data_IF_245106617061
#
_entry.id   IF_245106617061
#
_cell.length_a   1.000
_cell.length_b   1.000
_cell.length_c   1.000
_cell.angle_alpha   90.00
_cell.angle_beta   90.00
_cell.angle_gamma   90.00
#
_symmetry.space_group_name_H-M   'P 1'
#
loop_
_entity.id
_entity.type
_entity.pdbx_description
1 polymer ?
#
# COMPACT_ATOMS: atom_id res chain seq x y z
N UNK A 1 -24.76 -17.45 2.10
CA UNK A 1 -23.84 -16.56 2.19
C UNK A 1 -23.94 -15.65 0.76
N UNK A 2 -24.09 -15.78 -0.62
CA UNK A 2 -24.72 -15.28 -1.69
C UNK A 2 -26.14 -14.51 -1.34
N UNK A 3 -26.74 -14.67 -0.95
CA UNK A 3 -28.39 -14.18 -0.30
C UNK A 3 -28.07 -13.13 0.31
N UNK A 4 -27.04 -13.11 1.67
CA UNK A 4 -27.11 -11.96 2.41
C UNK A 4 -25.95 -10.60 1.37
N UNK A 5 -25.17 -11.36 0.78
CA UNK A 5 -24.16 -10.29 -0.66
C UNK A 5 -25.30 -9.68 -1.20
N UNK A 6 -26.35 -10.42 -1.81
CA UNK A 6 -26.85 -10.02 -2.87
C UNK A 6 -28.13 -8.68 -1.98
N UNK A 7 -28.31 -8.86 -1.01
CA UNK A 7 -29.40 -8.19 0.29
C UNK A 7 -28.72 -6.84 0.21
N UNK A 8 -27.34 -6.89 0.90
CA UNK A 8 -26.09 -5.78 0.55
C UNK A 8 -26.08 -4.67 -0.74
N UNK A 9 -26.52 -5.58 -1.98
CA UNK A 9 -26.00 -4.86 -3.14
C UNK A 9 -24.74 -5.08 -3.25
N UNK A 10 -24.20 -6.36 -2.80
CA UNK A 10 -22.71 -6.63 -3.26
C UNK A 10 -21.43 -5.03 -2.76
N UNK A 11 -22.04 -4.52 -1.87
CA UNK A 11 -21.40 -3.80 -1.13
C UNK A 11 -21.01 -4.52 0.58
N UNK A 12 -20.17 -4.75 0.61
CA UNK A 12 -19.42 -5.65 1.52
C UNK A 12 -19.83 -4.10 3.51
N UNK A 13 -19.89 -3.46 3.32
CA UNK A 13 -19.80 -2.28 4.29
C UNK A 13 -21.47 -2.01 4.68
N UNK A 14 -22.53 -2.98 3.86
CA UNK A 14 -23.53 -2.56 4.11
C UNK A 14 -24.39 -4.35 4.22
N UNK A 15 -23.38 -5.27 4.75
CA UNK A 15 -23.71 -6.79 5.26
C UNK A 15 -23.69 -6.42 6.95
N UNK A 16 -24.46 -6.82 7.92
CA UNK A 16 -24.38 -6.46 8.95
C UNK A 16 -23.58 -7.36 9.87
N UNK A 17 -23.17 -6.95 11.05
CA UNK A 17 -21.99 -7.81 11.30
C UNK A 17 -22.27 -9.14 11.85
N UNK A 18 -23.36 -9.12 12.20
CA UNK A 18 -23.52 -10.38 12.65
C UNK A 18 -23.77 -11.54 11.28
N UNK A 19 -23.86 -11.14 10.64
CA UNK A 19 -23.49 -12.21 8.99
C UNK A 19 -22.46 -12.43 8.91
N UNK A 20 -21.26 -11.54 9.52
CA UNK A 20 -19.59 -11.51 8.43
C UNK A 20 -19.40 -12.52 9.42
N UNK A 21 -18.78 -13.81 8.75
CA UNK A 21 -17.87 -15.16 9.63
C UNK A 21 -16.46 -14.51 9.77
N UNK A 22 -15.95 -14.22 8.66
CA UNK A 22 -14.20 -13.79 8.80
C UNK A 22 -14.67 -12.20 7.79
N UNK A 23 -14.07 -11.39 8.69
CA UNK A 23 -13.76 -10.06 7.68
C UNK A 23 -12.11 -9.77 7.08
N UNK A 24 -12.29 -10.47 5.88
CA UNK A 24 -10.40 -9.96 5.61
C UNK A 24 -10.09 -9.03 4.58
N UNK A 25 -11.28 -8.00 4.40
CA UNK A 25 -11.32 -7.61 3.23
C UNK A 25 -11.31 -5.72 3.82
N UNK A 26 -11.86 -5.35 4.41
CA UNK A 26 -11.98 -4.39 5.50
C UNK A 26 -11.05 -4.29 6.42
N UNK A 27 -10.46 -2.91 6.24
CA UNK A 27 -9.38 -2.36 6.53
C UNK A 27 -9.94 -0.97 7.91
N UNK A 28 -10.71 -0.40 7.45
CA UNK A 28 -11.29 0.76 8.28
C UNK A 28 -12.16 -0.26 9.74
N UNK A 29 -11.23 0.43 10.87
CA UNK A 29 -11.78 0.17 11.90
C UNK A 29 -11.08 -1.03 12.63
N UNK A 30 -11.57 -2.17 13.80
CA UNK A 30 -11.00 -2.68 14.06
C UNK A 30 -11.18 -4.37 13.16
N UNK A 31 -10.58 -5.06 12.91
CA UNK A 31 -10.86 -6.36 12.15
C UNK A 31 -10.98 -7.50 13.47
N UNK A 32 -11.48 -8.36 12.84
CA UNK A 32 -11.33 -9.62 13.88
C UNK A 32 -9.79 -9.80 14.38
N UNK A 33 -10.08 -10.02 15.97
CA UNK A 33 -9.09 -9.63 17.16
C UNK A 33 -9.20 -11.21 17.36
N UNK A 34 -8.21 -12.28 17.67
CA UNK A 34 -8.19 -12.93 18.75
C UNK A 34 -8.40 -12.62 20.38
N UNK A 35 -8.80 -13.52 21.04
CA UNK A 35 -8.52 -13.23 22.43
C UNK A 35 -7.46 -13.25 23.06
N UNK A 36 -6.26 -13.89 21.99
CA UNK A 36 -4.85 -13.37 22.56
C UNK A 36 -4.29 -12.28 22.46
N UNK A 37 -5.03 -11.40 21.23
CA UNK A 37 -4.63 -10.50 20.49
C UNK A 37 -5.46 -9.00 21.64
N UNK A 38 -6.25 -9.13 21.83
CA UNK A 38 -6.73 -8.70 22.97
C UNK A 38 -6.10 -8.43 24.67
N UNK A 39 -6.04 -9.20 24.80
CA UNK A 39 -5.15 -10.11 26.10
C UNK A 39 -3.78 -9.00 26.14
N UNK A 40 -2.98 -9.32 24.95
CA UNK A 40 -1.71 -8.82 24.43
C UNK A 40 -1.65 -7.40 24.52
N UNK A 41 -3.01 -6.90 24.14
CA UNK A 41 -3.02 -4.96 23.95
C UNK A 41 -3.41 -4.51 25.56
N UNK A 42 -3.64 -5.66 27.13
CA UNK A 42 -4.10 -4.98 28.08
C UNK A 42 -2.78 -5.57 28.43
N UNK A 43 -1.87 -5.93 28.21
CA UNK A 43 -0.62 -6.07 29.08
C UNK A 43 0.43 -5.56 28.60
N UNK A 44 0.45 -4.76 27.58
CA UNK A 44 1.26 -3.94 26.45
C UNK A 44 1.12 -2.94 28.20
N UNK A 45 2.87 -2.54 27.85
CA UNK A 45 2.99 -1.08 28.82
C UNK A 45 3.51 0.06 28.40
N UNK A 46 2.79 1.47 29.04
CA UNK A 46 3.02 2.38 28.31
C UNK A 46 4.06 3.18 28.86
N UNK A 47 4.82 3.91 27.99
CA UNK A 47 6.05 4.45 28.26
C UNK A 47 6.13 5.78 27.57
N UNK A 48 6.91 7.00 27.92
CA UNK A 48 6.95 7.98 26.88
C UNK A 48 8.13 7.74 26.06
N UNK A 49 9.39 6.79 26.80
CA UNK A 49 10.06 6.39 25.86
C UNK A 49 10.51 5.10 26.59
N UNK A 50 11.18 3.78 25.94
CA UNK A 50 11.50 2.66 26.44
C UNK A 50 10.71 1.54 26.55
N UNK A 51 9.08 1.85 26.36
CA UNK A 51 8.02 0.72 26.63
C UNK A 51 8.71 -0.75 26.14
N UNK A 52 9.03 -1.69 26.26
CA UNK A 52 9.10 -3.21 26.49
C UNK A 52 8.82 -3.57 24.90
N UNK A 53 6.70 -3.47 24.96
CA UNK A 53 6.11 -3.64 23.99
C UNK A 53 6.50 -3.42 22.56
N UNK A 54 7.31 -2.00 22.81
CA UNK A 54 7.90 -1.11 21.31
C UNK A 54 9.02 -2.06 20.83
N UNK A 55 9.72 -2.59 21.32
CA UNK A 55 10.84 -3.52 21.15
C UNK A 55 10.92 -4.89 20.59
N UNK A 56 9.49 -5.03 21.42
CA UNK A 56 9.19 -6.43 20.83
C UNK A 56 8.38 -6.52 19.69
N UNK A 57 7.75 -5.36 19.44
CA UNK A 57 6.83 -5.29 18.32
C UNK A 57 8.42 -4.74 16.85
N UNK A 58 9.29 -3.65 17.01
CA UNK A 58 10.18 -3.62 16.05
C UNK A 58 11.12 -4.76 15.83
N UNK A 59 11.59 -5.80 16.58
CA UNK A 59 12.14 -6.88 16.51
C UNK A 59 11.41 -7.86 15.58
N UNK A 60 9.85 -8.00 15.77
CA UNK A 60 9.03 -8.59 14.92
C UNK A 60 8.94 -8.71 13.67
N UNK A 61 8.51 -6.86 13.58
CA UNK A 61 9.00 -6.25 12.14
C UNK A 61 10.22 -6.85 11.10
N UNK A 62 11.17 -6.25 12.00
CA UNK A 62 12.90 -6.32 11.62
C UNK A 62 12.74 -8.03 10.64
N UNK A 63 12.45 -8.80 11.89
CA UNK A 63 12.71 -10.45 11.06
C UNK A 63 11.40 -10.67 10.02
N UNK A 64 10.37 -10.40 10.37
CA UNK A 64 9.82 -10.56 9.49
C UNK A 64 9.30 -9.83 7.80
N UNK A 65 10.07 -8.56 7.90
CA UNK A 65 10.73 -7.44 6.63
C UNK A 65 11.92 -7.54 6.23
N UNK A 66 12.68 -7.90 7.66
CA UNK A 66 14.43 -7.57 6.70
C UNK A 66 14.52 -6.08 6.94
N UNK A 67 13.56 -4.85 7.38
CA UNK A 67 13.86 -3.84 6.98
C UNK A 67 14.62 -3.65 8.74
N UNK A 68 15.96 -2.31 8.15
CA UNK A 68 16.54 -1.61 9.52
C UNK A 68 16.17 -1.04 10.36
N UNK A 69 15.14 0.01 9.76
CA UNK A 69 14.58 0.83 10.75
C UNK A 69 12.83 0.53 10.70
N UNK A 70 12.62 0.79 11.86
CA UNK A 70 11.28 1.04 11.91
C UNK A 70 10.50 2.55 12.70
N UNK A 71 9.67 2.94 11.82
CA UNK A 71 8.69 4.06 12.55
C UNK A 71 7.38 3.57 12.56
N UNK A 72 7.07 3.98 13.99
CA UNK A 72 5.37 3.16 13.77
C UNK A 72 5.12 4.92 13.48
N UNK A 73 3.24 4.88 13.20
CA UNK A 73 3.03 6.11 12.93
C UNK A 73 1.36 5.66 13.48
N UNK A 74 0.51 6.45 13.93
CA UNK A 74 -0.73 6.32 14.20
C UNK A 74 -1.77 5.60 13.54
N UNK A 75 -1.41 6.11 11.78
CA UNK A 75 -2.27 5.43 10.54
C UNK A 75 -1.46 5.41 9.34
N UNK A 76 -1.53 5.00 8.79
CA UNK A 76 -0.83 4.48 7.09
C UNK A 76 -0.94 5.95 6.78
N UNK A 77 -1.71 6.87 5.87
CA UNK A 77 -1.93 8.19 5.49
C UNK A 77 -1.13 8.78 6.71
N UNK A 78 -0.60 8.40 7.88
CA UNK A 78 0.27 9.75 8.42
C UNK A 78 1.35 9.38 7.89
N UNK A 79 2.05 8.13 7.52
CA UNK A 79 3.31 8.01 7.17
C UNK A 79 3.18 8.84 5.92
N UNK A 80 2.44 8.15 4.81
CA UNK A 80 2.81 8.80 3.53
C UNK A 80 2.23 10.64 3.62
N UNK A 81 1.71 11.52 4.62
CA UNK A 81 2.39 12.53 4.46
C UNK A 81 3.59 13.17 5.32
N UNK A 82 3.80 12.31 6.01
CA UNK A 82 5.10 12.56 6.64
C UNK A 82 6.30 12.73 5.64
N UNK A 83 6.55 11.34 4.60
CA UNK A 83 7.39 10.70 3.78
C UNK A 83 7.01 11.86 2.54
N UNK A 84 6.01 11.91 1.85
CA UNK A 84 5.86 13.11 0.53
C UNK A 84 6.06 14.69 1.03
N UNK A 85 5.96 14.80 2.57
CA UNK A 85 6.59 16.23 2.71
C UNK A 85 8.21 17.00 3.02
N UNK A 86 8.41 15.66 2.93
CA UNK A 86 9.98 15.04 2.68
C UNK A 86 10.58 15.18 1.59
N UNK A 87 9.93 14.13 0.79
CA UNK A 87 11.02 13.82 -0.53
C UNK A 87 9.93 14.42 -2.19
N UNK A 88 8.76 15.29 -1.62
CA UNK A 88 8.22 15.65 -1.99
C UNK A 88 8.13 17.33 -2.99
N UNK A 89 7.54 17.96 -3.24
CA UNK A 89 7.81 18.81 -3.84
C UNK A 89 7.30 19.36 -5.60
N UNK A 90 7.57 20.16 -5.60
CA UNK A 90 7.58 21.02 -7.24
C UNK A 90 8.54 20.54 -8.07
N UNK A 91 8.20 20.36 -9.47
CA UNK A 91 9.45 18.96 -10.42
C UNK A 91 9.42 18.14 -10.39
N UNK A 92 8.75 17.38 -9.17
CA UNK A 92 8.92 16.18 -8.88
C UNK A 92 7.95 14.92 -9.22
N UNK A 93 7.81 14.11 -9.25
CA UNK A 93 6.81 12.89 -9.95
C UNK A 93 7.10 11.80 -9.36
N UNK A 94 5.81 10.96 -9.05
CA UNK A 94 5.93 9.98 -8.21
C UNK A 94 5.37 8.93 -10.03
N UNK A 95 5.95 7.77 -9.50
CA UNK A 95 5.31 6.91 -10.41
C UNK A 95 4.69 5.63 -9.57
N UNK A 96 3.19 5.54 -10.08
CA UNK A 96 3.17 3.94 -9.14
C UNK A 96 2.36 3.09 -10.08
N UNK A 97 2.06 1.81 -9.98
CA UNK A 97 1.08 0.57 -10.50
C UNK A 97 -0.32 1.29 -10.56
N UNK A 98 -1.02 1.63 -9.48
CA UNK A 98 -1.83 2.64 -8.90
C UNK A 98 -1.98 3.27 -7.94
N UNK A 99 -1.77 4.32 -7.72
CA UNK A 99 -1.87 5.47 -6.21
C UNK A 99 -3.24 5.01 -5.57
N UNK A 100 -3.36 5.03 -4.61
CA UNK A 100 -4.48 5.23 -3.77
C UNK A 100 -4.88 6.64 -3.47
N UNK A 101 -6.13 6.74 -2.98
CA UNK A 101 -6.51 8.38 -3.14
C UNK A 101 -5.82 8.68 -1.67
N UNK A 102 -5.36 8.58 -0.82
CA UNK A 102 -4.38 9.05 0.22
C UNK A 102 -3.22 9.53 -0.48
N UNK A 103 -2.85 8.76 -1.25
CA UNK A 103 -1.48 8.80 -1.70
C UNK A 103 -1.28 9.47 -2.30
N UNK A 104 -2.15 9.58 -3.68
CA UNK A 104 -2.25 10.24 -4.45
C UNK A 104 -2.54 11.64 -3.84
N UNK A 105 -3.30 12.13 -3.18
CA UNK A 105 -3.73 13.48 -2.46
C UNK A 105 -2.22 13.83 -1.55
N UNK A 106 -1.50 12.99 -0.65
CA UNK A 106 -0.74 13.42 -0.15
C UNK A 106 1.04 14.00 -0.96
N UNK A 107 0.34 13.35 -2.32
CA UNK A 107 2.12 13.28 -3.06
C UNK A 107 1.44 14.94 -4.01
N UNK A 108 0.44 15.08 -4.22
CA UNK A 108 -0.22 16.25 -4.62
C UNK A 108 -0.48 17.52 -3.88
N UNK A 109 -0.41 17.46 -2.67
CA UNK A 109 -0.23 18.13 -1.06
C UNK A 109 0.88 18.87 -1.44
N UNK A 110 2.28 18.08 -1.52
CA UNK A 110 3.59 18.16 -1.41
C UNK A 110 3.78 19.05 -2.57
N UNK A 111 3.03 19.54 -3.74
CA UNK A 111 3.33 20.25 -5.37
C UNK A 111 4.13 19.48 -6.09
N UNK A 112 3.87 18.14 -5.66
CA UNK A 112 4.66 16.93 -7.10
C UNK A 112 3.41 16.81 -7.53
N UNK A 113 3.48 16.05 -8.87
CA UNK A 113 2.67 14.67 -9.66
C UNK A 113 2.86 13.52 -9.69
N UNK A 114 1.27 12.64 -9.86
CA UNK A 114 1.32 11.41 -9.16
C UNK A 114 1.01 10.66 -10.79
N UNK A 115 1.80 9.91 -11.27
CA UNK A 115 1.27 8.97 -12.49
C UNK A 115 1.22 7.57 -12.06
N UNK A 116 -0.39 6.97 -12.46
CA UNK A 116 0.18 5.85 -12.60
C UNK A 116 -0.17 4.60 -13.83
N UNK A 117 0.59 4.07 -13.67
CA UNK A 117 1.50 3.03 -14.66
C UNK A 117 0.40 1.53 -14.82
N UNK A 118 -0.64 1.40 -14.82
CA UNK A 118 -1.30 -0.20 -14.42
C UNK A 118 -0.48 -0.49 -16.08
N UNK A 119 -1.27 -1.85 -15.53
CA UNK A 119 -1.41 -2.97 -16.66
C UNK A 119 -2.30 -2.76 -18.01
N UNK A 120 -2.49 -2.71 -19.02
CA UNK A 120 -3.46 -2.04 -20.14
C UNK A 120 -4.81 -2.87 -19.36
N UNK A 121 -4.46 -4.13 -19.68
CA UNK A 121 -5.81 -5.37 -18.83
C UNK A 121 -6.39 -4.83 -17.75
N UNK A 122 -5.67 -4.21 -16.92
CA UNK A 122 -6.01 -3.75 -15.19
C UNK A 122 -7.15 -3.06 -15.48
N UNK A 123 -7.77 -2.20 -16.82
CA UNK A 123 -8.75 -1.36 -16.90
C UNK A 123 -10.23 -1.75 -17.84
N UNK A 124 -9.47 -3.26 -18.30
CA UNK A 124 -10.56 -4.28 -19.12
C UNK A 124 -11.57 -5.17 -18.10
N UNK A 125 -12.14 -4.41 -17.38
CA UNK A 125 -13.27 -5.00 -16.36
C UNK A 125 -13.21 -6.69 -16.57
N UNK A 126 -14.00 -6.66 -18.31
CA UNK A 126 -14.69 -8.44 -18.49
C UNK A 126 -13.79 -9.01 -18.85
N UNK A 127 -12.16 -8.94 -18.60
CA UNK A 127 -11.26 -9.48 -19.13
C UNK A 127 -10.87 -10.38 -17.63
N UNK A 128 -10.71 -11.86 -17.89
CA UNK A 128 -10.13 -12.34 -16.49
C UNK A 128 -8.75 -12.55 -16.94
N UNK A 129 -7.83 -11.86 -15.59
CA UNK A 129 -6.18 -12.22 -15.74
C UNK A 129 -5.62 -12.14 -14.62
N UNK A 130 -5.39 -13.01 -14.48
CA UNK A 130 -4.19 -13.05 -13.07
C UNK A 130 -3.34 -11.76 -13.11
N UNK A 131 -3.55 -11.23 -11.92
CA UNK A 131 -2.27 -10.01 -11.54
C UNK A 131 -2.68 -8.81 -12.46
N UNK A 132 -3.65 -8.41 -11.91
CA UNK A 132 -3.90 -6.98 -13.33
C UNK A 132 -3.83 -5.33 -12.23
N UNK A 133 -3.01 -6.29 -10.73
CA UNK A 133 -2.74 -5.03 -10.36
C UNK A 133 -1.15 -4.79 -10.37
N UNK A 134 -0.39 -5.85 -11.38
CA UNK A 134 0.90 -5.44 -12.05
C UNK A 134 0.86 -3.57 -12.58
N UNK A 135 1.95 -3.36 -12.54
CA UNK A 135 2.77 -2.60 -13.19
C UNK A 135 3.27 -2.75 -14.51
N UNK A 136 2.72 -1.49 -15.46
CA UNK A 136 3.44 -1.97 -16.48
C UNK A 136 4.59 -1.78 -16.80
N UNK A 137 5.53 -2.68 -16.92
CA UNK A 137 7.46 -2.41 -17.11
C UNK A 137 7.57 -1.85 -17.87
N UNK A 138 7.47 -1.55 -19.33
CA UNK A 138 7.57 -1.22 -20.31
C UNK A 138 6.99 1.04 -20.31
N UNK A 139 5.64 0.92 -19.45
CA UNK A 139 5.48 2.49 -19.54
C UNK A 139 6.12 2.47 -18.61
N UNK A 140 6.38 1.78 -17.36
CA UNK A 140 7.15 2.24 -16.47
C UNK A 140 8.74 2.95 -17.02
N UNK A 141 9.57 2.15 -17.68
CA UNK A 141 10.88 2.26 -18.09
C UNK A 141 10.89 3.59 -18.62
N UNK A 142 10.20 3.79 -19.95
CA UNK A 142 10.02 4.62 -20.65
C UNK A 142 9.75 6.01 -20.05
N UNK A 143 8.61 5.54 -18.89
CA UNK A 143 8.38 7.44 -18.11
C UNK A 143 9.63 7.24 -17.37
N UNK A 144 10.30 6.76 -17.01
CA UNK A 144 11.63 6.68 -16.14
C UNK A 144 12.64 7.87 -17.25
N UNK A 145 12.56 7.25 -18.17
CA UNK A 145 13.54 8.04 -19.62
C UNK A 145 13.06 9.44 -19.73
N UNK A 146 11.65 9.91 -19.88
CA UNK A 146 11.22 10.90 -20.18
C UNK A 146 11.40 11.86 -19.06
N UNK A 147 11.42 11.53 -18.01
CA UNK A 147 11.49 12.54 -16.83
C UNK A 147 12.50 12.84 -16.43
N UNK A 148 13.26 11.67 -16.59
CA UNK A 148 14.67 11.98 -15.81
C UNK A 148 14.63 11.37 -14.73
N UNK A 149 15.31 10.22 -13.93
CA UNK A 149 15.19 9.71 -12.73
C UNK A 149 14.96 10.50 -11.77
N UNK A 150 16.31 11.62 -11.49
CA UNK A 150 16.25 12.68 -10.72
C UNK A 150 15.08 13.23 -10.72
N UNK A 151 14.22 13.65 -11.15
CA UNK A 151 12.81 14.25 -10.77
C UNK A 151 11.60 13.07 -10.07
N UNK A 152 12.21 11.69 -10.15
CA UNK A 152 11.56 10.69 -9.34
C UNK A 152 11.83 10.57 -8.02
N UNK A 153 11.04 10.81 -7.14
CA UNK A 153 11.85 10.43 -5.36
C UNK A 153 11.74 9.16 -5.42
N UNK A 154 10.58 8.45 -5.60
CA UNK A 154 10.67 6.96 -5.51
C UNK A 154 9.69 6.45 -5.92
N UNK A 155 9.37 5.76 -6.90
CA UNK A 155 8.13 4.66 -7.25
C UNK A 155 7.38 3.84 -5.99
N UNK A 156 6.31 3.68 -5.95
CA UNK A 156 5.38 3.34 -5.12
C UNK A 156 5.00 1.74 -6.23
N UNK A 157 4.83 0.81 -5.52
CA UNK A 157 3.94 -0.56 -6.05
C UNK A 157 2.70 -0.43 -4.67
N UNK A 158 2.05 -0.50 -5.11
CA UNK A 158 0.53 -0.64 -4.09
C UNK A 158 0.27 -2.33 -4.21
N UNK A 159 0.17 -2.93 -3.14
CA UNK A 159 -0.28 -4.70 -2.73
C UNK A 159 -1.11 -4.60 -2.04
N UNK A 160 -2.47 -5.26 -1.93
CA UNK A 160 -3.14 -5.76 -3.54
C UNK A 160 -3.62 -4.24 -3.92
N UNK A 161 -3.79 -4.03 -5.12
CA UNK A 161 -3.64 -2.42 -5.62
C UNK A 161 -5.74 -2.35 -5.79
N UNK A 162 -5.55 -1.39 -4.41
CA UNK A 162 -6.87 -1.16 -4.19
C UNK A 162 -7.47 -0.68 -4.98
N UNK A 163 -7.11 0.54 -5.62
CA UNK A 163 -7.78 1.62 -6.89
C UNK A 163 -8.31 0.56 -7.97
N UNK A 164 -7.80 -0.05 -8.39
CA UNK A 164 -8.72 -1.37 -9.13
C UNK A 164 -8.99 -2.64 -9.12
N UNK A 165 -9.60 -2.30 -7.87
CA UNK A 165 -10.61 -3.82 -7.29
C UNK A 165 -9.91 -4.38 -6.17
N UNK A 166 -8.42 -4.04 -5.40
CA UNK A 166 -7.97 -5.36 -4.98
C UNK A 166 -6.87 -6.36 -5.69
N UNK A 167 -6.72 -5.81 -6.96
CA UNK A 167 -6.45 -6.40 -7.57
C UNK A 167 -4.73 -7.13 -7.42
N UNK A 168 -3.81 -8.08 -7.52
CA UNK A 168 -2.76 -8.76 -6.71
C UNK A 168 -1.97 -8.65 -7.63
N UNK A 169 -0.86 -8.31 -7.25
CA UNK A 169 0.54 -8.29 -7.94
C UNK A 169 1.28 -9.41 -8.06
N UNK A 170 2.05 -10.24 -9.10
CA UNK A 170 2.77 -10.90 -8.99
C UNK A 170 4.21 -10.61 -8.50
N UNK A 171 4.75 -11.65 -7.88
CA UNK A 171 6.28 -11.57 -7.32
C UNK A 171 7.35 -11.24 -8.52
N UNK A 172 7.06 -12.05 -9.57
CA UNK A 172 7.49 -11.94 -10.86
C UNK A 172 7.50 -9.63 -11.20
N UNK A 173 6.54 -9.61 -11.31
CA UNK A 173 6.35 -8.19 -11.88
C UNK A 173 6.98 -7.22 -10.66
N UNK A 174 6.87 -6.99 -9.17
CA UNK A 174 7.72 -6.91 -8.36
C UNK A 174 9.20 -6.66 -8.53
N UNK A 175 9.51 -8.17 -8.52
CA UNK A 175 11.01 -7.55 -8.71
C UNK A 175 11.60 -7.65 -10.37
N UNK A 176 11.25 -7.45 -11.03
CA UNK A 176 11.37 -6.67 -12.37
C UNK A 176 11.59 -5.54 -12.23
N UNK A 177 10.36 -4.84 -11.84
CA UNK A 177 9.86 -3.43 -10.96
C UNK A 177 10.79 -3.00 -9.85
N UNK A 178 11.57 -3.75 -8.85
CA UNK A 178 12.49 -3.75 -8.40
C UNK A 178 13.82 -3.47 -9.00
N UNK A 179 14.31 -4.35 -9.98
CA UNK A 179 15.11 -4.49 -10.95
C UNK A 179 15.45 -2.78 -11.79
N UNK A 180 14.15 -2.53 -12.60
CA UNK A 180 13.86 -1.47 -13.22
C UNK A 180 14.54 -0.04 -11.98
N UNK A 181 14.01 0.51 -11.15
CA UNK A 181 13.91 1.25 -10.21
C UNK A 181 15.72 1.11 -9.93
N UNK A 182 16.29 -0.35 -9.21
CA UNK A 182 17.82 -0.09 -8.88
C UNK A 182 18.72 0.12 -10.12
N UNK A 183 18.15 0.05 -11.19
CA UNK A 183 19.19 0.54 -12.32
C UNK A 183 19.50 1.74 -12.34
N UNK A 184 18.14 2.14 -12.28
CA UNK A 184 17.70 4.14 -11.93
C UNK A 184 18.08 4.85 -10.85
N UNK A 185 18.21 3.96 -9.99
CA UNK A 185 18.99 4.44 -8.66
C UNK A 185 17.48 5.07 -7.75
N UNK A 186 16.33 4.89 -8.17
CA UNK A 186 14.99 5.32 -7.63
C UNK A 186 14.55 3.98 -6.98
N UNK A 187 14.32 4.74 -5.26
CA UNK A 187 13.69 4.23 -3.91
C UNK A 187 12.48 3.26 -4.50
N UNK A 188 12.30 2.03 -4.03
CA UNK A 188 10.88 1.24 -4.26
C UNK A 188 10.41 1.78 -2.82
N UNK A 189 8.96 2.13 -3.05
CA UNK A 189 7.73 2.01 -1.68
C UNK A 189 7.00 0.86 -2.21
N UNK A 190 7.24 0.35 -1.15
CA UNK A 190 6.39 -1.27 -1.11
C UNK A 190 4.61 -0.49 0.04
N UNK A 191 3.65 -0.63 -0.51
CA UNK A 191 2.34 0.21 -0.02
C UNK A 191 1.41 -1.14 0.11
#
# INVERSE_FOLDING_TARGET
RESILKEAGYNLFNVPAEKVLIDLLTDSGTSAMSAEQWAGLMRGDESYAGAKSFFVFERAVRELTGMREVIPVHQGRAAERILFSIVGGPGKTFLSNSHFDTTRANVEVSGASAVDLPVPSALEFARSEPFKGNVDLKALEAKIQELGPETIPLFIMTVTNNSLGGQPVSMKNLREASEICRHYKIPLFLD
#
